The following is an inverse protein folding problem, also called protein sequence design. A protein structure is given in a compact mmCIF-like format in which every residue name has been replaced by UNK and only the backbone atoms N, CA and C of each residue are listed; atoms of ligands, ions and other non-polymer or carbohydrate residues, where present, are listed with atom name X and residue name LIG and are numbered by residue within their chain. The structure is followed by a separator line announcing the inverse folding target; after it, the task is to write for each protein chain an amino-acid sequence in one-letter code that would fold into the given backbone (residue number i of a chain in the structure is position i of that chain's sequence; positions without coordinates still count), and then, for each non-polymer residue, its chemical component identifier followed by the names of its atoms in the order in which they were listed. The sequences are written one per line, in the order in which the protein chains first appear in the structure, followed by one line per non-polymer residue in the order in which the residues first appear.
data_IF_606664758742
#
_entry.id   IF_606664758742
#
_cell.length_a   1.000
_cell.length_b   1.000
_cell.length_c   1.000
_cell.angle_alpha   90.00
_cell.angle_beta   90.00
_cell.angle_gamma   90.00
#
_symmetry.space_group_name_H-M   'P 1'
#
loop_
_entity.id
_entity.type
_entity.pdbx_description
1 polymer ?
#
# COMPACT_ATOMS: atom_id res chain seq x y z
N UNK A 1 -78.74 -65.08 -10.58
CA UNK A 1 -78.25 -64.29 -11.78
C UNK A 1 -77.65 -62.92 -12.20
N UNK A 2 -76.35 -62.68 -12.53
CA UNK A 2 -75.77 -61.39 -12.77
C UNK A 2 -76.57 -61.45 -14.19
N UNK A 3 -76.42 -59.78 -14.19
CA UNK A 3 -75.52 -59.02 -15.01
C UNK A 3 -75.06 -57.21 -14.59
N UNK A 4 -74.00 -57.27 -14.76
CA UNK A 4 -73.34 -55.93 -14.64
C UNK A 4 -73.94 -55.26 -15.28
N UNK A 5 -73.90 -53.28 -14.87
CA UNK A 5 -73.52 -52.62 -15.76
C UNK A 5 -72.44 -51.47 -14.70
N UNK A 6 -71.59 -51.08 -15.36
CA UNK A 6 -70.36 -50.10 -14.59
C UNK A 6 -70.55 -48.68 -15.38
N UNK A 7 -70.64 -47.58 -15.02
CA UNK A 7 -70.17 -46.41 -15.54
C UNK A 7 -68.99 -45.72 -13.78
N UNK A 8 -68.08 -45.88 -13.97
CA UNK A 8 -66.88 -44.90 -14.35
C UNK A 8 -67.16 -43.84 -15.08
N UNK A 9 -66.68 -42.45 -14.38
CA UNK A 9 -65.39 -41.85 -14.83
C UNK A 9 -65.26 -40.53 -14.04
N UNK A 10 -64.11 -40.25 -14.29
CA UNK A 10 -63.33 -38.95 -13.12
C UNK A 10 -63.58 -37.51 -13.99
N UNK A 11 -62.81 -36.65 -12.67
CA UNK A 11 -61.90 -35.64 -13.19
C UNK A 11 -61.47 -34.52 -12.18
N UNK A 12 -60.55 -35.27 -11.26
CA UNK A 12 -59.37 -34.30 -10.84
C UNK A 12 -59.06 -33.01 -11.53
N UNK A 13 -59.54 -31.56 -11.14
CA UNK A 13 -59.21 -30.58 -12.04
C UNK A 13 -57.66 -30.12 -11.39
N UNK A 14 -56.67 -30.26 -12.25
CA UNK A 14 -55.10 -30.48 -11.96
C UNK A 14 -54.57 -29.00 -11.75
N UNK A 15 -53.85 -28.42 -10.86
CA UNK A 15 -53.23 -27.41 -10.61
C UNK A 15 -52.94 -26.55 -12.34
N UNK A 16 -53.06 -25.80 -12.49
CA UNK A 16 -52.36 -25.10 -13.57
C UNK A 16 -50.85 -24.74 -13.47
N UNK A 17 -50.14 -26.17 -13.65
CA UNK A 17 -48.75 -25.45 -13.91
C UNK A 17 -47.95 -25.13 -15.27
N UNK A 18 -47.96 -23.95 -15.39
CA UNK A 18 -47.40 -23.19 -16.44
C UNK A 18 -46.27 -24.27 -17.31
N UNK A 19 -45.78 -24.82 -18.31
CA UNK A 19 -44.92 -25.53 -18.55
C UNK A 19 -44.19 -24.35 -19.20
N UNK A 20 -42.85 -24.47 -18.19
CA UNK A 20 -41.87 -24.01 -17.75
C UNK A 20 -40.96 -24.40 -19.33
N UNK A 21 -41.24 -23.81 -20.24
CA UNK A 21 -40.26 -24.40 -21.12
C UNK A 21 -39.24 -23.50 -20.88
N UNK A 22 -38.16 -25.04 -20.91
CA UNK A 22 -37.09 -24.91 -21.02
C UNK A 22 -36.01 -24.83 -22.44
N UNK A 23 -36.31 -23.84 -22.55
CA UNK A 23 -35.39 -23.27 -23.97
C UNK A 23 -33.80 -23.99 -23.88
N UNK A 24 -33.90 -24.80 -24.27
CA UNK A 24 -32.54 -25.84 -24.64
C UNK A 24 -31.09 -25.51 -25.89
N UNK A 25 -31.27 -24.52 -26.45
CA UNK A 25 -30.64 -24.03 -27.02
C UNK A 25 -29.01 -24.15 -27.29
N UNK A 26 -28.72 -23.32 -26.22
CA UNK A 26 -27.50 -22.48 -25.71
C UNK A 26 -27.07 -23.41 -24.41
N UNK A 27 -27.58 -24.15 -23.84
CA UNK A 27 -27.30 -24.17 -22.21
C UNK A 27 -25.57 -23.98 -21.92
N UNK A 28 -24.85 -25.45 -23.17
CA UNK A 28 -23.11 -25.53 -23.42
C UNK A 28 -22.89 -24.13 -23.42
N UNK A 29 -22.84 -23.58 -23.94
CA UNK A 29 -22.26 -22.35 -24.21
C UNK A 29 -22.60 -21.23 -23.30
N UNK A 30 -24.04 -21.13 -22.34
CA UNK A 30 -24.02 -20.47 -21.65
C UNK A 30 -22.98 -21.27 -20.10
N UNK A 31 -23.20 -22.26 -19.74
CA UNK A 31 -22.25 -22.81 -18.84
C UNK A 31 -20.93 -22.40 -19.05
N UNK A 32 -20.28 -22.27 -20.14
CA UNK A 32 -18.55 -22.22 -20.36
C UNK A 32 -18.61 -20.51 -20.26
N UNK A 33 -19.33 -19.60 -20.73
CA UNK A 33 -19.87 -18.26 -21.01
C UNK A 33 -19.82 -17.86 -18.82
N UNK A 34 -20.65 -18.37 -18.29
CA UNK A 34 -20.77 -18.14 -17.27
C UNK A 34 -19.30 -18.47 -16.12
N UNK A 35 -18.95 -19.82 -16.66
CA UNK A 35 -17.33 -20.22 -15.85
C UNK A 35 -16.24 -19.36 -17.11
N UNK A 36 -16.05 -18.76 -17.75
CA UNK A 36 -15.35 -17.68 -18.29
C UNK A 36 -15.80 -16.49 -17.63
N UNK A 37 -16.71 -15.95 -17.13
CA UNK A 37 -16.91 -14.71 -16.42
C UNK A 37 -16.58 -14.76 -15.09
N UNK A 38 -17.04 -16.18 -14.68
CA UNK A 38 -16.36 -16.30 -13.22
C UNK A 38 -15.28 -16.50 -13.10
N UNK A 39 -14.42 -17.05 -13.84
CA UNK A 39 -13.11 -17.52 -13.59
C UNK A 39 -12.32 -16.33 -14.08
N UNK A 40 -13.13 -14.46 -15.05
CA UNK A 40 -12.41 -13.49 -14.62
C UNK A 40 -12.47 -13.26 -13.35
N UNK A 41 -13.47 -12.76 -12.98
CA UNK A 41 -13.86 -12.44 -11.63
C UNK A 41 -12.91 -12.74 -10.85
N UNK A 42 -13.13 -14.25 -10.55
CA UNK A 42 -12.02 -14.50 -9.56
C UNK A 42 -10.87 -14.16 -9.71
N UNK A 43 -10.04 -14.25 -10.70
CA UNK A 43 -8.72 -13.88 -11.53
C UNK A 43 -8.41 -12.21 -10.91
N UNK A 44 -9.46 -11.59 -11.23
CA UNK A 44 -9.39 -9.88 -10.85
C UNK A 44 -9.43 -10.07 -8.83
N UNK A 45 -9.95 -10.86 -8.04
CA UNK A 45 -10.21 -10.86 -6.82
C UNK A 45 -8.98 -11.38 -6.10
N UNK A 46 -8.47 -12.63 -6.68
CA UNK A 46 -7.27 -13.34 -6.20
C UNK A 46 -6.17 -12.07 -6.78
N UNK A 47 -6.19 -11.42 -7.95
CA UNK A 47 -5.03 -10.12 -7.99
C UNK A 47 -4.95 -9.02 -6.62
N UNK A 48 -6.55 -8.37 -6.61
CA UNK A 48 -6.95 -7.56 -5.35
C UNK A 48 -6.21 -8.18 -3.76
N UNK A 49 -6.75 -9.21 -3.71
CA UNK A 49 -6.16 -9.61 -2.43
C UNK A 49 -5.19 -9.88 -2.28
N UNK A 50 -4.17 -9.92 -3.50
CA UNK A 50 -2.73 -10.40 -3.35
C UNK A 50 -1.90 -9.16 -3.44
N UNK A 51 -2.40 -8.38 -4.20
CA UNK A 51 -1.74 -6.42 -4.41
C UNK A 51 -2.39 -6.06 -2.60
N UNK A 52 -3.25 -6.67 -2.13
CA UNK A 52 -3.62 -5.67 -0.86
C UNK A 52 -2.58 -6.25 0.31
N UNK A 53 -1.88 -7.58 0.31
CA UNK A 53 -1.04 -8.04 1.26
C UNK A 53 0.54 -7.72 1.32
N UNK A 54 0.49 -7.48 -0.27
CA UNK A 54 1.71 -6.94 -0.75
C UNK A 54 2.03 -5.19 0.49
N UNK A 55 0.95 -4.59 -0.25
CA UNK A 55 0.98 -3.41 0.36
C UNK A 55 0.79 -2.73 1.58
N UNK A 56 0.24 -3.83 2.51
CA UNK A 56 0.26 -3.62 3.74
C UNK A 56 1.35 -4.12 4.05
N UNK A 57 2.63 -4.96 3.81
CA UNK A 57 3.91 -4.99 4.06
C UNK A 57 5.18 -3.91 3.93
N UNK A 58 4.79 -3.83 2.44
CA UNK A 58 5.34 -2.01 1.77
C UNK A 58 5.61 -1.08 2.98
N UNK A 59 3.80 -1.32 3.18
CA UNK A 59 3.58 0.52 4.23
C UNK A 59 3.98 -0.15 5.51
N UNK A 60 4.18 -0.99 5.95
CA UNK A 60 4.63 -1.43 7.06
C UNK A 60 6.37 -0.97 7.42
N UNK A 61 6.94 -1.20 6.41
CA UNK A 61 8.47 -1.33 6.17
C UNK A 61 8.92 -0.05 5.90
N UNK A 62 8.14 0.90 5.61
CA UNK A 62 7.94 2.28 5.28
C UNK A 62 7.51 3.06 6.83
N UNK A 63 6.76 2.98 7.48
CA UNK A 63 6.61 3.23 8.52
C UNK A 63 8.13 2.98 9.47
N UNK A 64 8.55 1.52 9.71
CA UNK A 64 9.47 1.42 10.54
C UNK A 64 11.12 2.17 9.97
N UNK A 65 11.30 2.19 8.79
CA UNK A 65 12.54 2.87 8.37
C UNK A 65 11.46 4.15 8.68
N UNK A 66 11.13 5.20 8.55
CA UNK A 66 11.07 6.50 8.45
C UNK A 66 10.73 7.02 9.74
N UNK A 67 10.50 5.62 10.97
CA UNK A 67 10.89 6.30 12.51
C UNK A 67 12.07 5.75 12.80
N UNK A 68 13.03 4.81 11.97
CA UNK A 68 14.47 4.85 12.43
C UNK A 68 14.92 6.21 11.42
N UNK A 69 14.71 6.48 10.56
CA UNK A 69 15.28 7.94 10.21
C UNK A 69 14.80 8.63 11.24
N UNK A 70 14.10 8.96 11.73
CA UNK A 70 13.44 10.35 12.57
C UNK A 70 14.51 9.65 13.73
N UNK A 71 14.32 8.58 14.30
CA UNK A 71 15.62 7.81 15.32
C UNK A 71 16.66 8.99 15.32
N UNK A 72 17.07 8.51 14.16
CA UNK A 72 19.05 8.95 14.02
C UNK A 72 19.00 10.36 14.40
N UNK A 73 17.60 11.10 13.18
CA UNK A 73 18.16 12.45 13.09
C UNK A 73 18.01 13.04 14.81
N UNK A 74 17.17 12.35 15.63
CA UNK A 74 16.52 12.87 16.84
C UNK A 74 17.91 12.84 17.95
N UNK A 75 18.77 11.67 17.90
CA UNK A 75 19.93 11.60 18.41
C UNK A 75 21.09 12.62 18.39
N UNK A 76 21.22 13.46 17.34
CA UNK A 76 21.74 14.67 17.09
C UNK A 76 21.00 16.12 17.37
N UNK A 77 21.63 16.92 17.59
CA UNK A 77 21.36 18.14 17.50
C UNK A 77 21.84 19.13 16.39
N UNK A 78 23.38 19.25 16.57
CA UNK A 78 24.14 20.24 15.36
C UNK A 78 24.11 18.69 14.29
N UNK A 79 24.38 19.42 12.98
CA UNK A 79 24.65 18.78 11.84
C UNK A 79 25.67 18.09 11.31
N UNK A 80 27.08 18.62 12.54
CA UNK A 80 28.14 17.41 12.42
C UNK A 80 28.33 16.51 13.24
N UNK A 81 27.67 16.44 13.87
CA UNK A 81 27.06 15.27 15.05
C UNK A 81 26.86 14.18 14.16
N UNK A 82 25.91 14.26 13.09
CA UNK A 82 25.45 13.44 12.27
C UNK A 82 26.37 13.08 11.23
N UNK A 83 27.12 14.02 10.81
CA UNK A 83 28.16 13.89 9.89
C UNK A 83 29.81 13.38 9.97
N UNK A 84 29.73 13.09 11.27
CA UNK A 84 30.87 11.85 12.35
C UNK A 84 29.94 10.50 12.08
N UNK A 85 28.73 10.33 12.17
CA UNK A 85 28.10 8.94 12.28
C UNK A 85 27.29 8.88 10.55
N UNK A 86 28.06 9.27 9.68
CA UNK A 86 27.50 8.99 8.59
C UNK A 86 26.71 7.91 8.09
N UNK A 87 27.11 6.81 8.75
CA UNK A 87 26.21 5.47 8.94
C UNK A 87 26.28 4.44 9.62
N UNK A 88 24.88 3.55 9.30
CA UNK A 88 25.18 2.71 10.76
C UNK A 88 24.03 1.54 9.81
N UNK A 89 23.81 0.50 11.47
CA UNK A 89 22.67 -0.45 10.59
C UNK A 89 22.20 -0.70 12.14
N UNK A 90 20.43 -0.96 11.81
CA UNK A 90 19.48 -1.47 13.50
C UNK A 90 18.39 -2.51 12.51
N UNK A 91 19.38 -3.96 13.62
CA UNK A 91 18.24 -4.59 13.04
C UNK A 91 18.75 -5.08 10.92
N UNK A 92 17.30 -5.04 10.66
CA UNK A 92 17.65 -5.38 8.75
C UNK A 92 17.71 -4.42 8.48
N UNK A 93 17.44 -2.63 8.74
CA UNK A 93 17.79 -1.41 7.85
C UNK A 93 18.92 -1.13 8.47
N UNK A 94 19.63 -0.56 6.98
CA UNK A 94 21.17 0.22 6.75
C UNK A 94 20.58 1.56 6.87
N UNK A 95 21.21 2.48 6.96
CA UNK A 95 21.05 4.21 7.05
C UNK A 95 22.26 5.20 6.61
N UNK A 96 22.12 6.16 5.88
CA UNK A 96 23.06 6.43 5.33
C UNK A 96 22.25 8.19 5.71
N UNK A 97 23.58 9.08 6.67
CA UNK A 97 23.06 10.37 6.42
C UNK A 97 24.27 10.73 5.82
N UNK A 98 23.63 12.41 5.18
CA UNK A 98 24.18 12.78 4.21
C UNK A 98 24.17 14.08 4.48
N UNK A 99 25.28 15.37 4.68
CA UNK A 99 24.96 16.26 5.49
C UNK A 99 26.16 17.33 4.27
N UNK A 100 25.41 18.51 3.99
CA UNK A 100 25.61 19.41 2.97
C UNK A 100 25.19 21.25 4.02
N UNK A 101 26.53 21.59 4.59
CA UNK A 101 26.37 22.65 4.80
C UNK A 101 26.64 23.41 4.01
N UNK A 102 25.43 25.00 4.58
CA UNK A 102 25.10 25.95 3.48
C UNK A 102 24.91 26.87 4.34
N UNK A 103 25.25 28.21 4.10
CA UNK A 103 25.03 29.64 4.79
C UNK A 103 23.52 30.05 4.16
N UNK A 104 22.98 30.18 5.30
CA UNK A 104 21.04 30.37 4.71
C UNK A 104 21.15 31.89 5.65
N UNK A 105 20.26 32.54 4.71
CA UNK A 105 20.17 34.00 5.06
C UNK A 105 18.40 33.57 5.60
N UNK A 106 18.41 34.28 6.92
CA UNK A 106 17.21 34.35 7.54
C UNK A 106 16.43 35.82 7.55
N UNK A 107 15.52 35.55 6.80
CA UNK A 107 14.47 36.69 6.62
C UNK A 107 13.23 36.95 7.77
N UNK A 108 13.48 37.87 8.28
CA UNK A 108 12.97 38.76 9.54
C UNK A 108 11.74 38.28 9.26
N UNK A 109 10.63 38.40 9.81
CA UNK A 109 9.25 38.30 10.31
C UNK A 109 8.98 40.05 9.62
N UNK A 110 9.75 41.26 10.03
CA UNK A 110 9.73 42.55 9.61
C UNK A 110 10.32 42.61 7.60
N UNK A 111 10.61 41.71 7.26
CA UNK A 111 10.96 41.66 5.64
C UNK A 111 12.17 41.81 5.63
N UNK A 112 13.07 42.55 6.99
CA UNK A 112 13.88 42.45 6.85
C UNK A 112 15.04 41.35 7.04
N UNK A 113 15.73 41.19 5.93
CA UNK A 113 16.88 40.14 5.87
C UNK A 113 17.69 40.64 7.21
N UNK A 114 17.89 39.30 8.09
CA UNK A 114 18.86 39.21 8.97
C UNK A 114 20.42 39.96 8.81
N UNK A 115 21.11 40.51 9.72
CA UNK A 115 22.47 41.44 9.19
C UNK A 115 23.71 40.04 8.89
N UNK A 116 23.09 39.17 9.58
CA UNK A 116 24.22 37.64 9.40
C UNK A 116 24.04 36.69 9.07
N UNK A 117 24.37 36.18 7.86
CA UNK A 117 24.35 34.50 7.15
C UNK A 117 23.98 33.34 8.72
N UNK A 118 23.46 32.31 8.97
CA UNK A 118 23.41 31.37 9.59
C UNK A 118 24.14 30.06 9.15
N UNK A 119 24.76 29.43 9.78
CA UNK A 119 25.40 28.47 9.52
C UNK A 119 24.52 27.36 9.46
N UNK A 120 23.97 26.66 8.36
CA UNK A 120 22.89 25.49 8.67
C UNK A 120 23.94 24.60 7.63
N UNK A 121 22.70 23.23 7.90
CA UNK A 121 23.38 22.06 7.19
C UNK A 121 21.97 21.21 6.44
N UNK A 122 21.90 20.85 5.27
CA UNK A 122 20.97 20.09 4.94
C UNK A 122 21.48 19.12 5.25
N UNK A 123 20.72 18.24 5.61
CA UNK A 123 20.96 16.43 6.05
C UNK A 123 19.37 15.52 5.96
N UNK A 124 20.28 14.71 4.80
CA UNK A 124 19.30 13.94 4.51
C UNK A 124 19.74 12.48 4.82
N UNK A 125 18.54 11.95 5.71
CA UNK A 125 18.67 10.56 5.70
C UNK A 125 18.26 9.64 5.06
N UNK A 126 18.93 8.31 4.57
CA UNK A 126 18.74 7.40 3.81
C UNK A 126 18.67 6.09 4.30
N UNK A 127 17.05 5.63 4.51
CA UNK A 127 17.37 4.09 5.35
C UNK A 127 16.75 3.13 4.05
N UNK A 128 17.42 2.08 4.25
CA UNK A 128 17.52 0.90 2.95
C UNK A 128 17.36 -0.42 3.48
N UNK A 129 17.07 -1.50 3.18
CA UNK A 129 17.20 -3.12 3.39
C UNK A 129 18.31 -3.60 3.21
N UNK A 130 19.17 -3.19 2.72
CA UNK A 130 20.69 -3.39 1.94
C UNK A 130 21.61 -2.64 1.89
N UNK A 131 22.45 -2.68 2.22
CA UNK A 131 23.83 -1.67 2.24
C UNK A 131 23.89 -0.83 0.69
N UNK A 132 23.49 0.01 0.48
CA UNK A 132 23.89 0.32 -0.87
C UNK A 132 22.67 0.42 -1.73
N UNK A 133 21.36 -0.60 -1.14
CA UNK A 133 20.12 -0.66 -2.00
C UNK A 133 19.11 0.49 -1.86
N UNK A 134 18.34 0.04 -3.04
CA UNK A 134 17.32 1.45 -2.69
C UNK A 134 16.73 1.68 -1.81
N UNK A 135 16.71 2.98 -1.16
CA UNK A 135 16.18 3.94 0.28
C UNK A 135 14.31 3.26 0.03
N UNK A 136 13.95 2.61 1.27
CA UNK A 136 12.95 2.39 1.77
C UNK A 136 12.36 4.18 1.82
N UNK A 137 12.98 4.70 2.86
CA UNK A 137 12.80 6.15 3.53
C UNK A 137 14.15 6.62 3.02
N UNK A 138 13.50 8.20 2.41
CA UNK A 138 14.16 9.40 3.36
C UNK A 138 13.51 10.25 3.67
N UNK A 139 14.47 11.14 4.60
CA UNK A 139 14.05 12.25 5.39
C UNK A 139 15.13 13.25 4.86
N UNK A 140 14.61 14.62 4.56
CA UNK A 140 15.73 15.72 4.87
C UNK A 140 15.28 16.93 5.38
N UNK A 141 16.16 17.33 6.28
CA UNK A 141 15.49 18.68 7.27
C UNK A 141 17.17 19.76 7.48
N UNK A 142 17.26 20.86 7.78
CA UNK A 142 17.85 21.74 8.39
C UNK A 142 18.29 21.58 10.06
N UNK A 143 19.75 21.31 10.00
CA UNK A 143 20.71 21.44 11.43
C UNK A 143 21.27 22.42 11.33
N UNK A 144 21.58 22.94 12.44
CA UNK A 144 22.72 24.12 12.61
C UNK A 144 23.67 23.60 12.56
N UNK A 145 24.97 24.03 11.52
CA UNK A 145 26.22 23.66 11.72
C UNK A 145 26.99 24.75 12.63
N UNK A 146 27.39 24.12 13.08
CA UNK A 146 28.75 25.07 13.82
C UNK A 146 30.08 25.00 13.32
N UNK A 147 30.40 26.10 12.70
CA UNK A 147 31.63 26.37 12.02
C UNK A 147 32.56 25.62 13.29
N UNK A 148 33.29 24.87 13.68
CA UNK A 148 34.45 24.90 14.24
C UNK A 148 35.41 26.31 14.64
N UNK A 149 35.71 26.37 15.79
CA UNK A 149 36.71 27.68 15.99
C UNK A 149 37.75 27.79 15.13
#
# INVERSE_FOLDING_TARGET
MLPLSSRRTPKTGSRGGAPHRRRFGFALLEALVAMAIASIALATLYRSVGQGSKNVGDVEARVEATLLARSVLAGATYAEDLAQSASGQSGAWHWVVRTAPEQVQITEENGRSASSPVSAARVTIEVSRASGGAPVASWTTWKPWRTAP
#
